data_IF_971277025682
#
_entry.id   IF_971277025682
#
_cell.length_a   1.000
_cell.length_b   1.000
_cell.length_c   1.000
_cell.angle_alpha   90.00
_cell.angle_beta   90.00
_cell.angle_gamma   90.00
#
_symmetry.space_group_name_H-M   'P 1'
#
loop_
_entity.id
_entity.type
_entity.pdbx_description
1 polymer ?
#
# COMPACT_ATOMS: atom_id res chain seq x y z
N UNK A 1 20.92 -6.85 -5.04
CA UNK A 1 20.16 -6.53 -6.50
C UNK A 1 20.57 -5.68 -7.11
N UNK A 2 20.97 -5.41 -7.98
CA UNK A 2 21.51 -3.93 -8.59
C UNK A 2 20.54 -3.52 -9.38
N UNK A 3 20.50 -2.16 -9.41
CA UNK A 3 19.17 -1.48 -10.80
C UNK A 3 20.18 -0.25 -10.39
N UNK A 4 20.08 0.30 -11.99
CA UNK A 4 20.15 1.40 -12.77
C UNK A 4 19.62 2.34 -13.43
N UNK A 5 19.82 3.39 -12.78
CA UNK A 5 18.79 4.67 -13.48
C UNK A 5 19.42 5.49 -13.96
N UNK A 6 19.34 6.40 -14.96
CA UNK A 6 19.66 7.52 -15.58
C UNK A 6 18.65 8.33 -15.06
N UNK A 7 19.37 9.76 -14.86
CA UNK A 7 19.12 10.85 -14.10
C UNK A 7 19.59 11.97 -15.04
N UNK A 8 18.55 13.03 -15.00
CA UNK A 8 18.83 14.57 -15.66
C UNK A 8 20.03 14.95 -14.82
N UNK A 9 20.96 15.45 -15.21
CA UNK A 9 21.80 16.94 -14.56
C UNK A 9 21.63 17.36 -13.22
N UNK A 10 19.92 17.93 -13.40
CA UNK A 10 19.41 18.37 -12.15
C UNK A 10 19.45 17.65 -10.91
N UNK A 11 18.74 16.50 -11.15
CA UNK A 11 18.58 15.60 -10.20
C UNK A 11 19.85 14.94 -9.82
N UNK A 12 20.74 14.62 -10.77
CA UNK A 12 21.76 14.04 -10.21
C UNK A 12 23.17 15.34 -9.12
N UNK A 13 22.80 16.20 -9.75
CA UNK A 13 23.53 17.38 -8.63
C UNK A 13 22.82 17.36 -7.46
N UNK A 14 21.03 17.44 -7.37
CA UNK A 14 20.28 17.64 -6.05
C UNK A 14 21.17 15.97 -4.91
N UNK A 15 21.21 14.58 -5.97
CA UNK A 15 21.38 13.82 -4.64
C UNK A 15 22.89 13.77 -4.57
N UNK A 16 24.08 14.26 -5.36
CA UNK A 16 25.24 14.92 -4.98
C UNK A 16 25.59 15.50 -4.05
N UNK A 17 24.46 16.34 -3.95
CA UNK A 17 24.91 18.12 -3.09
C UNK A 17 24.11 16.84 -1.59
N UNK A 18 23.26 16.29 -1.75
CA UNK A 18 22.48 15.69 -0.26
C UNK A 18 23.17 14.27 0.08
N UNK A 19 24.14 13.68 -0.77
CA UNK A 19 24.83 13.07 -0.17
C UNK A 19 26.25 13.38 -0.05
N UNK A 20 26.75 14.85 0.15
CA UNK A 20 28.23 15.44 0.47
C UNK A 20 27.15 15.89 1.90
N UNK A 21 25.99 16.46 2.05
CA UNK A 21 25.49 17.48 3.31
C UNK A 21 25.48 16.31 4.69
N UNK A 22 24.85 15.15 3.94
CA UNK A 22 24.53 13.83 4.99
C UNK A 22 26.04 13.07 5.43
N UNK A 23 27.01 12.92 4.90
CA UNK A 23 28.11 11.81 4.99
C UNK A 23 27.61 10.75 4.13
N UNK A 24 26.91 10.93 3.51
CA UNK A 24 26.14 9.33 2.59
C UNK A 24 26.57 10.02 1.50
N UNK A 25 26.79 8.11 0.92
CA UNK A 25 26.58 7.37 -1.02
C UNK A 25 25.44 7.87 -1.12
N UNK A 26 25.57 8.34 -2.23
CA UNK A 26 24.94 8.46 -3.45
C UNK A 26 23.32 7.08 -3.57
N UNK A 27 24.08 6.08 -3.24
CA UNK A 27 22.97 4.92 -3.35
C UNK A 27 22.66 5.15 -2.35
N UNK A 28 22.85 5.60 -1.24
CA UNK A 28 22.50 5.82 0.17
C UNK A 28 21.35 6.54 0.43
N UNK A 29 21.70 7.65 -0.36
CA UNK A 29 20.32 8.67 -0.61
C UNK A 29 19.32 8.35 -1.32
N UNK A 30 19.37 7.81 -2.00
CA UNK A 30 18.48 7.06 -2.97
C UNK A 30 17.71 5.86 -2.48
N UNK A 31 18.36 5.10 -2.09
CA UNK A 31 17.19 3.95 -0.93
C UNK A 31 16.61 4.55 0.05
N UNK A 32 17.33 5.89 0.89
CA UNK A 32 16.61 6.94 1.80
C UNK A 32 14.70 7.27 1.21
N UNK A 33 15.24 7.79 0.17
CA UNK A 33 13.92 8.59 -0.50
C UNK A 33 13.45 7.66 -1.38
N UNK A 34 13.64 6.23 -1.55
CA UNK A 34 12.81 5.22 -1.84
C UNK A 34 11.75 4.96 -0.79
N UNK A 35 11.93 4.68 0.30
CA UNK A 35 11.60 4.34 1.45
C UNK A 35 10.55 5.20 1.87
N UNK A 36 11.11 6.65 2.18
CA UNK A 36 10.23 7.74 2.04
C UNK A 36 9.25 7.70 1.49
N UNK A 37 9.53 7.69 -0.35
CA UNK A 37 7.91 7.63 -0.85
C UNK A 37 7.34 6.44 -0.43
N UNK A 38 7.82 5.56 -0.42
CA UNK A 38 6.69 4.49 0.04
C UNK A 38 5.99 4.39 1.14
N UNK A 39 6.36 4.89 2.39
CA UNK A 39 5.68 5.19 3.96
C UNK A 39 4.90 6.74 3.40
N UNK A 40 4.67 7.30 2.49
CA UNK A 40 4.38 8.44 1.89
C UNK A 40 3.14 7.84 1.27
N UNK A 41 3.17 6.56 0.03
CA UNK A 41 2.39 5.93 -0.52
C UNK A 41 1.22 4.91 0.17
N UNK A 42 1.71 4.68 1.17
CA UNK A 42 1.03 3.31 2.42
C UNK A 42 0.20 4.60 3.22
N UNK A 43 1.02 5.92 4.10
CA UNK A 43 -0.25 6.47 3.88
C UNK A 43 -1.16 7.05 3.37
N UNK A 44 -1.34 7.52 2.39
CA UNK A 44 -1.89 8.22 1.06
C UNK A 44 -2.97 6.88 0.97
N UNK A 45 -2.88 5.42 1.11
CA UNK A 45 -3.83 4.54 0.90
C UNK A 45 -4.20 4.76 2.60
N UNK A 46 -5.50 5.25 2.82
CA UNK A 46 -5.98 4.75 3.62
C UNK A 46 -6.97 3.21 3.65
N UNK A 47 -6.62 2.57 4.11
CA UNK A 47 -6.84 1.74 4.42
C UNK A 47 -8.38 1.37 4.71
N UNK A 48 -9.40 0.70 3.79
CA UNK A 48 -10.78 1.21 4.18
C UNK A 48 -11.05 0.81 5.06
N UNK A 49 -12.10 0.90 5.66
CA UNK A 49 -12.65 0.57 7.39
C UNK A 49 -12.47 -1.50 6.97
N UNK A 50 -12.79 -2.06 5.88
CA UNK A 50 -13.32 -3.49 5.38
C UNK A 50 -11.44 -3.45 5.35
N UNK A 51 -10.29 -3.14 4.74
CA UNK A 51 -9.02 -3.73 4.67
C UNK A 51 -8.43 -3.81 6.17
N UNK A 52 -8.72 -2.90 6.73
CA UNK A 52 -8.36 -2.85 8.59
C UNK A 52 -8.70 -4.17 9.02
N UNK A 53 -10.16 -4.35 8.84
CA UNK A 53 -11.02 -5.67 9.66
C UNK A 53 -10.80 -7.12 8.77
N UNK A 54 -10.26 -6.90 7.65
CA UNK A 54 -10.45 -7.80 7.21
C UNK A 54 -9.68 -9.38 7.79
N UNK A 55 -8.62 -9.11 8.03
CA UNK A 55 -7.84 -10.16 8.79
C UNK A 55 -8.62 -10.76 10.14
N UNK A 56 -9.58 -10.30 10.51
CA UNK A 56 -10.56 -10.93 11.96
C UNK A 56 -11.66 -11.91 11.42
N UNK A 57 -11.81 -11.49 9.37
CA UNK A 57 -13.18 -12.59 9.15
C UNK A 57 -12.25 -13.90 8.91
N UNK A 58 -13.33 -14.81 9.74
CA UNK A 58 -12.86 -16.41 9.73
C UNK A 58 -11.75 -16.87 11.03
N UNK A 59 -11.18 -15.73 11.40
CA UNK A 59 -10.93 -16.44 12.56
C UNK A 59 -11.54 -17.08 14.19
N UNK A 60 -12.60 -16.62 13.61
CA UNK A 60 -13.39 -17.96 15.01
C UNK A 60 -14.31 -18.38 13.96
N UNK A 61 -14.83 -19.65 14.14
CA UNK A 61 -15.26 -20.97 14.31
C UNK A 61 -16.25 -20.81 14.96
N UNK A 62 -17.79 -21.46 14.68
CA UNK A 62 -18.89 -21.68 15.20
C UNK A 62 -19.51 -20.64 15.56
N UNK A 63 -20.91 -20.58 16.59
CA UNK A 63 -21.90 -19.42 16.72
C UNK A 63 -23.72 -19.88 16.35
N UNK A 64 -24.45 -18.68 16.99
CA UNK A 64 -25.57 -18.98 16.06
C UNK A 64 -26.30 -18.62 14.76
N UNK A 65 -26.21 -19.58 13.66
CA UNK A 65 -26.31 -19.56 12.44
C UNK A 65 -27.43 -18.27 11.86
N UNK A 66 -28.04 -18.22 12.78
CA UNK A 66 -29.33 -16.80 12.07
C UNK A 66 -28.69 -15.31 12.86
N UNK A 67 -28.00 -14.90 13.21
CA UNK A 67 -27.08 -13.54 13.52
C UNK A 67 -26.36 -12.88 12.36
N UNK A 68 -26.94 -13.67 11.17
CA UNK A 68 -27.29 -13.07 9.73
C UNK A 68 -28.49 -12.89 9.26
N UNK A 69 -29.05 -11.18 8.87
CA UNK A 69 -30.09 -11.36 8.41
C UNK A 69 -29.71 -10.47 6.82
N UNK A 70 -30.76 -11.59 6.25
CA UNK A 70 -30.85 -11.25 4.54
C UNK A 70 -29.61 -11.28 3.76
N UNK A 71 -28.86 -11.90 4.39
CA UNK A 71 -27.05 -12.72 3.77
C UNK A 71 -27.60 -12.84 1.98
N UNK A 72 -28.52 -13.55 1.88
CA UNK A 72 -28.71 -14.33 0.27
C UNK A 72 -29.34 -12.96 -0.45
N UNK A 73 -29.68 -12.22 0.27
CA UNK A 73 -30.31 -11.25 -1.31
C UNK A 73 -29.08 -10.35 -1.21
N UNK A 74 -28.51 -9.66 0.02
CA UNK A 74 -27.20 -8.83 0.28
C UNK A 74 -25.90 -9.99 -0.44
N UNK A 75 -26.00 -10.86 -0.69
CA UNK A 75 -24.98 -11.28 -1.28
C UNK A 75 -25.05 -11.58 -2.87
N UNK A 76 -26.59 -11.94 -3.08
CA UNK A 76 -27.08 -11.88 -4.57
C UNK A 76 -26.87 -10.92 -5.60
N UNK A 77 -27.28 -9.07 -4.27
CA UNK A 77 -26.85 -8.31 -4.93
C UNK A 77 -25.39 -7.92 -5.60
N UNK A 78 -25.04 -8.20 -4.31
CA UNK A 78 -23.17 -8.14 -4.45
C UNK A 78 -22.62 -8.14 -5.94
N UNK A 79 -22.85 -9.96 -6.35
CA UNK A 79 -22.44 -10.49 -7.46
C UNK A 79 -23.35 -10.32 -8.67
N UNK A 80 -24.59 -9.39 -8.52
CA UNK A 80 -24.67 -8.71 -9.58
C UNK A 80 -24.27 -7.56 -10.14
N UNK A 81 -23.78 -6.86 -9.11
CA UNK A 81 -22.95 -5.28 -9.24
C UNK A 81 -21.71 -6.01 -9.89
N UNK A 82 -20.95 -6.99 -9.55
CA UNK A 82 -19.61 -7.59 -10.24
C UNK A 82 -19.55 -7.72 -11.41
N UNK A 83 -20.67 -7.96 -12.05
CA UNK A 83 -20.78 -8.84 -13.15
C UNK A 83 -21.24 -7.63 -14.23
N UNK A 84 -21.70 -6.40 -14.02
CA UNK A 84 -21.97 -4.94 -14.44
C UNK A 84 -20.86 -4.23 -14.55
N UNK A 85 -19.70 -4.98 -13.81
CA UNK A 85 -18.17 -3.42 -13.59
C UNK A 85 -17.42 -4.75 -15.31
#
# INVERSE_FOLDING_TARGET
MILSVRLDPQTEALVSRLARRRGQSKSQVVRDAIKALAQMTEKGERKSAYDRIAHLIGIASGGPPDLSHRTGEKFRKLLQQRRTR
#
